data_IF_789203033836
#
_entry.id   IF_789203033836
#
_cell.length_a   1.000
_cell.length_b   1.000
_cell.length_c   1.000
_cell.angle_alpha   90.00
_cell.angle_beta   90.00
_cell.angle_gamma   90.00
#
_symmetry.space_group_name_H-M   'P 1'
#
loop_
_entity.id
_entity.type
_entity.pdbx_description
1 polymer ?
#
# COMPACT_ATOMS: atom_id res chain seq x y z
N UNK A 1 -8.45 -21.35 18.40
CA UNK A 1 -8.19 -20.81 17.10
C UNK A 1 -7.95 -19.49 17.32
N UNK A 2 -6.62 -18.83 17.10
CA UNK A 2 -6.39 -17.20 17.69
C UNK A 2 -6.96 -16.55 16.19
N UNK A 3 -7.67 -15.69 16.42
CA UNK A 3 -8.24 -15.12 15.09
C UNK A 3 -7.50 -13.89 14.71
N UNK A 4 -6.56 -13.92 13.86
CA UNK A 4 -5.91 -13.10 13.41
C UNK A 4 -6.59 -12.36 12.31
N UNK A 5 -6.83 -10.76 12.25
CA UNK A 5 -6.77 -10.42 10.93
C UNK A 5 -6.07 -9.17 10.70
N UNK A 6 -5.30 -9.24 9.51
CA UNK A 6 -4.53 -8.84 9.08
C UNK A 6 -4.88 -6.94 8.59
N UNK A 7 -3.95 -6.19 8.71
CA UNK A 7 -4.06 -4.87 8.80
C UNK A 7 -4.79 -4.12 7.08
N UNK A 8 -5.91 -4.20 7.12
CA UNK A 8 -6.83 -4.02 5.39
C UNK A 8 -6.01 -2.54 4.89
N UNK A 9 -6.08 -1.30 5.34
CA UNK A 9 -4.93 -0.30 4.56
C UNK A 9 -4.08 -0.38 3.98
N UNK A 10 -2.86 -1.73 5.00
CA UNK A 10 -1.91 -1.79 4.64
C UNK A 10 -1.89 -2.99 3.66
N UNK A 11 -2.56 -4.09 3.53
CA UNK A 11 -2.80 -4.44 2.67
C UNK A 11 -3.08 -3.78 1.02
N UNK A 12 -3.92 -2.90 1.67
CA UNK A 12 -4.40 -1.39 -0.05
C UNK A 12 -3.34 -1.40 -0.28
N UNK A 13 -2.36 -0.73 0.44
CA UNK A 13 -1.26 0.28 -0.11
C UNK A 13 -0.55 -0.50 -1.21
N UNK A 14 0.20 -2.17 -0.02
CA UNK A 14 0.91 -2.93 -0.53
C UNK A 14 0.35 -3.48 -2.33
N UNK A 15 -1.17 -4.39 -2.30
CA UNK A 15 -1.41 -4.35 -3.62
C UNK A 15 -1.44 -3.00 -4.86
N UNK A 16 -1.35 -1.82 -4.12
CA UNK A 16 -0.99 -0.13 -4.94
C UNK A 16 0.06 -0.65 -5.12
N UNK A 17 1.33 -0.22 -4.24
CA UNK A 17 2.64 -0.09 -4.84
C UNK A 17 2.85 -1.11 -5.63
N UNK A 18 2.22 -2.85 -5.86
CA UNK A 18 2.43 -3.81 -6.61
C UNK A 18 2.35 -2.98 -8.00
N UNK A 19 1.45 -2.37 -8.32
CA UNK A 19 0.72 -1.87 -9.24
C UNK A 19 1.50 -1.09 -9.90
N UNK A 20 2.11 -0.09 -8.87
CA UNK A 20 2.47 0.98 -9.08
C UNK A 20 4.41 0.77 -9.66
N UNK A 21 4.77 -0.60 -9.04
CA UNK A 21 5.92 -1.16 -9.29
C UNK A 21 6.62 -1.35 -10.55
N UNK A 22 7.50 -0.94 -11.33
CA UNK A 22 8.11 -1.01 -12.56
C UNK A 22 9.19 -2.54 -12.64
N UNK A 23 9.73 -3.25 -11.70
CA UNK A 23 10.32 -4.60 -11.23
C UNK A 23 8.88 -5.78 -11.95
N UNK A 24 7.46 -5.08 -11.44
CA UNK A 24 6.78 -6.19 -11.66
C UNK A 24 5.95 -6.19 -12.66
N UNK A 25 5.23 -7.31 -13.44
CA UNK A 25 4.27 -7.18 -14.20
C UNK A 25 3.29 -8.13 -14.24
N UNK A 26 2.56 -7.42 -13.77
CA UNK A 26 0.88 -8.17 -13.12
C UNK A 26 0.10 -8.87 -14.59
N UNK A 27 0.55 -10.10 -15.08
CA UNK A 27 -0.50 -10.76 -16.23
C UNK A 27 -1.51 -11.50 -15.31
N UNK A 28 -2.56 -11.01 -15.82
CA UNK A 28 -3.95 -11.92 -15.40
C UNK A 28 -4.25 -12.36 -16.51
N UNK A 29 -4.69 -14.08 -17.15
CA UNK A 29 -4.61 -14.77 -18.22
C UNK A 29 -4.09 -14.02 -19.13
N UNK A 30 -4.93 -13.36 -20.37
CA UNK A 30 -3.78 -12.65 -21.62
C UNK A 30 -3.80 -10.85 -21.30
N UNK A 31 -3.63 -10.83 -20.27
CA UNK A 31 -4.40 -9.33 -20.24
C UNK A 31 -3.12 -8.85 -18.89
N UNK A 32 -2.90 -7.38 -19.05
CA UNK A 32 -1.80 -6.70 -18.11
C UNK A 32 -2.62 -6.22 -17.31
N UNK A 33 -2.11 -6.03 -15.78
CA UNK A 33 -2.49 -4.77 -14.93
C UNK A 33 -1.55 -4.14 -14.90
N UNK A 34 -1.42 -2.87 -15.36
CA UNK A 34 -0.50 -2.09 -14.80
C UNK A 34 -1.15 -0.55 -15.38
N UNK A 35 -0.25 0.76 -14.09
CA UNK A 35 -0.55 2.01 -13.96
C UNK A 35 -0.04 2.77 -15.62
N UNK A 36 -0.01 1.99 -16.81
CA UNK A 36 -0.52 2.35 -18.02
C UNK A 36 -1.83 3.18 -18.56
N UNK A 37 -2.33 1.80 -18.35
CA UNK A 37 -4.11 2.60 -18.35
C UNK A 37 -4.76 3.43 -17.23
N UNK A 38 -3.68 3.56 -16.26
CA UNK A 38 -4.64 4.89 -15.13
C UNK A 38 -4.23 6.02 -15.79
N UNK A 39 -2.72 6.04 -16.03
CA UNK A 39 -1.91 7.00 -17.05
C UNK A 39 -3.07 7.68 -18.24
N UNK A 40 -3.62 6.37 -19.11
CA UNK A 40 -4.14 6.80 -20.21
C UNK A 40 -5.35 7.41 -19.75
N UNK A 41 -6.08 6.83 -18.90
CA UNK A 41 -7.44 7.44 -18.23
C UNK A 41 -7.13 9.03 -17.78
N UNK A 42 -5.94 9.85 -17.30
CA UNK A 42 -5.58 10.98 -16.84
C UNK A 42 -5.76 11.53 -17.76
N UNK A 43 -4.83 11.00 -18.90
CA UNK A 43 -4.52 11.93 -20.14
C UNK A 43 -5.94 12.36 -21.11
N UNK A 44 -6.55 11.33 -20.27
CA UNK A 44 -7.37 10.95 -22.14
C UNK A 44 -8.95 11.54 -21.84
N UNK A 45 -9.23 11.34 -20.17
CA UNK A 45 -10.70 11.77 -20.22
C UNK A 45 -10.99 12.77 -18.98
N UNK A 46 -11.89 13.44 -18.90
CA UNK A 46 -12.04 14.65 -17.80
C UNK A 46 -11.97 14.04 -16.58
N UNK A 47 -11.53 15.05 -15.42
CA UNK A 47 -11.10 14.70 -13.82
C UNK A 47 -12.12 14.72 -13.62
N UNK A 48 -13.49 15.43 -14.30
CA UNK A 48 -14.28 15.84 -13.32
C UNK A 48 -15.46 13.66 -13.52
N UNK A 49 -15.17 13.19 -14.45
CA UNK A 49 -15.22 11.72 -14.61
C UNK A 49 -15.11 10.68 -13.84
N UNK A 50 -13.24 10.85 -13.39
CA UNK A 50 -12.64 9.81 -13.06
C UNK A 50 -12.17 10.39 -11.46
N UNK A 51 -12.02 11.73 -11.53
CA UNK A 51 -11.09 12.30 -9.99
C UNK A 51 -9.59 12.32 -9.51
N UNK A 52 -8.70 11.39 -10.37
CA UNK A 52 -7.73 11.21 -10.58
C UNK A 52 -6.97 12.00 -10.77
N UNK A 53 -5.94 12.23 -10.15
CA UNK A 53 -4.70 13.51 -10.73
C UNK A 53 -3.43 12.43 -11.05
N UNK A 54 -2.04 12.46 -11.78
CA UNK A 54 -0.64 12.07 -11.66
C UNK A 54 -0.32 11.77 -9.89
N UNK A 55 -0.37 12.57 -9.16
CA UNK A 55 -0.01 12.62 -7.75
C UNK A 55 -0.44 11.33 -7.02
N UNK A 56 -1.96 10.64 -7.39
CA UNK A 56 -2.46 9.69 -6.64
C UNK A 56 -1.66 8.23 -7.53
N UNK A 57 -1.07 8.57 -8.44
CA UNK A 57 -0.07 7.17 -8.90
C UNK A 57 1.03 7.15 -8.60
N UNK A 58 1.43 8.21 -8.03
CA UNK A 58 3.07 8.60 -7.40
C UNK A 58 3.53 7.32 -6.54
N UNK A 59 4.69 6.80 -7.23
CA UNK A 59 5.23 5.71 -6.67
C UNK A 59 6.20 6.02 -5.04
N UNK A 60 6.35 6.95 -4.86
CA UNK A 60 7.48 7.81 -3.69
C UNK A 60 6.44 7.55 -2.67
N UNK A 61 5.33 7.76 -2.75
CA UNK A 61 4.36 7.92 -1.46
C UNK A 61 3.59 6.34 -1.33
N UNK A 62 4.70 5.30 -0.68
CA UNK A 62 4.76 4.37 -0.60
C UNK A 62 2.80 4.12 0.24
N UNK A 63 3.06 4.79 1.46
CA UNK A 63 2.34 4.62 2.73
C UNK A 63 0.56 5.68 2.26
N UNK A 64 0.20 5.95 1.35
CA UNK A 64 -0.96 6.88 1.11
C UNK A 64 -2.08 5.80 0.34
N UNK A 65 -2.46 5.74 1.77
CA UNK A 65 -4.08 4.97 1.54
C UNK A 65 -4.98 5.91 1.00
N UNK A 66 -5.45 7.12 1.36
CA UNK A 66 -5.94 7.77 0.65
C UNK A 66 -6.05 7.82 -1.31
N UNK A 67 -4.74 7.43 -1.72
CA UNK A 67 -4.35 7.29 -3.40
C UNK A 67 -5.01 5.86 -3.68
N UNK A 68 -5.19 5.06 -2.57
CA UNK A 68 -5.74 3.80 -2.81
C UNK A 68 -7.06 3.68 -2.79
N UNK A 69 -7.63 4.14 -1.50
CA UNK A 69 -9.34 4.97 -2.09
C UNK A 69 -10.10 5.31 -3.43
N UNK A 70 -8.89 6.30 -3.95
CA UNK A 70 -9.30 7.23 -5.18
C UNK A 70 -9.42 6.52 -6.48
N UNK A 71 -8.25 5.24 -6.24
CA UNK A 71 -7.88 4.75 -7.53
C UNK A 71 -9.12 3.77 -8.09
N UNK A 72 -9.63 3.04 -6.31
CA UNK A 72 -10.64 2.03 -6.43
C UNK A 72 -11.85 2.43 -6.68
N UNK A 73 -12.26 4.02 -6.87
CA UNK A 73 -13.48 4.47 -6.61
C UNK A 73 -14.32 4.05 -7.82
N UNK A 74 -15.96 4.14 -7.36
CA UNK A 74 -16.51 3.63 -8.16
C UNK A 74 -16.50 4.32 -10.26
N UNK A 75 -16.39 5.40 -10.17
CA UNK A 75 -15.79 6.56 -10.80
C UNK A 75 -14.64 6.16 -11.84
N UNK A 76 -13.52 5.53 -10.96
CA UNK A 76 -12.73 5.39 -11.87
C UNK A 76 -12.69 4.09 -12.24
N UNK A 77 -13.21 2.50 -11.42
CA UNK A 77 -13.51 1.75 -12.35
C UNK A 77 -14.42 1.57 -13.49
N UNK A 78 -15.51 2.43 -13.81
CA UNK A 78 -16.58 2.98 -14.37
C UNK A 78 -15.21 3.41 -15.77
N UNK A 79 -14.75 3.95 -15.50
CA UNK A 79 -14.28 4.71 -16.38
C UNK A 79 -13.12 4.43 -17.27
N UNK A 80 -12.44 3.32 -16.42
CA UNK A 80 -11.65 2.26 -17.02
C UNK A 80 -11.95 1.41 -18.14
N UNK A 81 -13.50 0.79 -17.85
CA UNK A 81 -13.87 0.34 -19.07
C UNK A 81 -14.20 0.70 -20.46
N UNK A 82 -13.89 2.23 -20.26
CA UNK A 82 -13.87 2.93 -21.89
C UNK A 82 -12.58 2.89 -22.36
N UNK A 83 -11.29 2.49 -21.67
CA UNK A 83 -9.83 2.14 -21.85
C UNK A 83 -9.84 0.70 -22.79
N UNK A 84 -9.55 0.67 -23.77
CA UNK A 84 -8.89 -0.82 -24.36
C UNK A 84 -7.89 -1.24 -23.64
N UNK A 85 -8.48 -2.79 -23.28
CA UNK A 85 -7.32 -3.86 -22.93
C UNK A 85 -7.26 -3.53 -21.24
N UNK A 86 -7.73 -2.94 -20.53
CA UNK A 86 -7.66 -2.43 -19.41
C UNK A 86 -8.66 -3.47 -18.00
N UNK A 87 -9.16 -4.45 -19.14
CA UNK A 87 -9.74 -5.12 -18.21
C UNK A 87 -9.39 -6.09 -16.86
N UNK A 88 -8.05 -6.02 -17.36
CA UNK A 88 -6.85 -6.99 -16.28
C UNK A 88 -6.61 -5.47 -14.99
N UNK A 89 -6.33 -4.83 -14.91
CA UNK A 89 -6.43 -3.65 -14.11
C UNK A 89 -7.82 -3.53 -13.75
N UNK A 90 -9.03 -3.40 -14.11
CA UNK A 90 -10.03 -3.44 -13.78
C UNK A 90 -10.27 -4.43 -12.39
N UNK A 91 -9.97 -5.85 -12.96
CA UNK A 91 -10.00 -6.84 -12.10
C UNK A 91 -9.05 -7.00 -10.77
N UNK A 92 -7.84 -5.95 -10.95
CA UNK A 92 -6.77 -6.20 -10.08
C UNK A 92 -7.59 -4.94 -8.92
N UNK A 93 -8.00 -3.83 -9.25
CA UNK A 93 -8.30 -2.79 -8.58
C UNK A 93 -9.74 -3.07 -7.67
N UNK A 94 -10.38 -4.11 -8.69
CA UNK A 94 -11.38 -4.60 -7.81
C UNK A 94 -11.20 -5.11 -6.49
N UNK A 95 -10.03 -5.95 -6.95
CA UNK A 95 -9.49 -7.04 -5.37
C UNK A 95 -9.42 -5.85 -4.30
N UNK A 96 -8.80 -4.92 -4.48
CA UNK A 96 -8.31 -4.11 -4.09
C UNK A 96 -9.52 -3.25 -3.08
N UNK A 97 -10.90 -3.28 -4.17
CA UNK A 97 -12.15 -2.70 -3.61
C UNK A 97 -13.16 -3.69 -2.77
N UNK A 98 -12.72 -5.09 -3.08
CA UNK A 98 -13.47 -6.07 -2.08
C UNK A 98 -12.65 -5.80 -0.92
N UNK A 99 -10.91 -5.43 -1.01
CA UNK A 99 -10.65 -5.24 0.62
C UNK A 99 -11.09 -4.32 1.77
N UNK A 100 -11.54 -3.03 0.92
CA UNK A 100 -11.87 -1.75 1.17
C UNK A 100 -12.92 -2.21 1.96
N UNK A 101 -13.94 -2.62 0.77
CA UNK A 101 -15.43 -3.12 1.26
C UNK A 101 -15.97 -3.66 2.70
N UNK A 102 -14.54 -4.71 2.75
CA UNK A 102 -15.01 -5.40 3.85
C UNK A 102 -14.59 -5.48 4.93
N UNK A 103 -13.32 -4.86 5.33
CA UNK A 103 -12.91 -4.11 6.15
C UNK A 103 -12.17 -2.86 6.42
N UNK A 104 -12.83 -1.69 5.47
CA UNK A 104 -12.77 -0.50 6.06
C UNK A 104 -13.77 0.46 5.89
N UNK A 105 -14.77 0.24 5.17
CA UNK A 105 -15.89 0.39 4.92
C UNK A 105 -16.70 0.39 5.90
N UNK A 106 -17.52 1.22 6.93
CA UNK A 106 -18.08 1.01 8.18
C UNK A 106 -19.40 1.25 7.70
N UNK A 107 -20.49 1.52 6.28
CA UNK A 107 -21.78 1.03 6.13
C UNK A 107 -21.63 -0.26 5.38
N UNK A 108 -20.92 -1.05 5.43
CA UNK A 108 -21.15 -2.71 4.91
C UNK A 108 -21.52 -3.54 5.76
N UNK A 109 -22.92 -4.23 5.26
CA UNK A 109 -23.18 -5.43 6.21
C UNK A 109 -22.34 -6.43 6.46
N UNK A 110 -23.05 -7.50 7.49
CA UNK A 110 -21.81 -8.63 7.66
C UNK A 110 -22.08 -9.51 6.42
N UNK A 111 -23.02 -9.84 5.50
CA UNK A 111 -23.08 -10.70 4.84
C UNK A 111 -22.39 -10.18 3.28
N UNK A 112 -22.39 -8.98 3.04
CA UNK A 112 -21.62 -8.23 2.41
C UNK A 112 -20.28 -8.57 1.94
N UNK A 113 -19.90 -7.89 3.08
CA UNK A 113 -18.40 -8.12 3.74
C UNK A 113 -17.76 -9.94 3.73
N UNK A 114 -18.53 -10.56 3.77
CA UNK A 114 -18.00 -12.00 3.69
C UNK A 114 -18.29 -12.19 2.34
N UNK A 115 -19.24 -11.54 1.61
CA UNK A 115 -19.22 -11.57 0.22
C UNK A 115 -17.61 -10.98 -0.62
N UNK A 116 -17.73 -10.10 0.04
CA UNK A 116 -16.25 -9.11 -0.68
C UNK A 116 -15.29 -9.97 -0.81
N UNK A 117 -15.25 -10.42 0.68
CA UNK A 117 -13.43 -11.20 1.21
C UNK A 117 -13.74 -12.55 0.38
N UNK A 118 -14.42 -13.14 -0.24
CA UNK A 118 -14.38 -14.23 -0.98
C UNK A 118 -14.21 -14.03 -2.02
N UNK A 119 -14.98 -13.29 -2.53
CA UNK A 119 -14.66 -12.49 -3.57
C UNK A 119 -13.31 -12.13 -4.31
N UNK A 120 -12.44 -11.72 -3.18
CA UNK A 120 -10.94 -11.00 -3.61
C UNK A 120 -9.59 -12.33 -3.41
N UNK A 121 -10.39 -13.36 -2.57
CA UNK A 121 -10.19 -14.20 -2.06
C UNK A 121 -10.10 -15.49 -3.96
N UNK A 122 -11.16 -15.71 -4.14
CA UNK A 122 -11.53 -16.32 -5.39
C UNK A 122 -10.56 -15.80 -6.27
N UNK A 123 -10.77 -14.47 -6.75
CA UNK A 123 -10.19 -14.01 -7.82
C UNK A 123 -8.76 -13.99 -7.33
N UNK A 124 -7.94 -13.72 -6.66
CA UNK A 124 -6.39 -14.47 -6.38
C UNK A 124 -6.30 -15.77 -6.64
N UNK A 125 -6.59 -16.47 -6.23
CA UNK A 125 -6.54 -17.79 -6.13
C UNK A 125 -6.83 -18.55 -7.11
N UNK A 126 -7.98 -17.99 -8.11
CA UNK A 126 -7.92 -18.59 -9.61
C UNK A 126 -6.78 -17.99 -10.34
N UNK A 127 -6.36 -16.58 -10.01
CA UNK A 127 -5.76 -16.10 -10.65
C UNK A 127 -3.63 -17.14 -10.28
N UNK A 128 -3.73 -16.82 -9.11
CA UNK A 128 -2.13 -18.21 -9.02
C UNK A 128 -2.33 -19.51 -9.77
N UNK A 129 -3.65 -20.23 -9.72
CA UNK A 129 -3.92 -21.53 -10.22
C UNK A 129 -3.71 -21.49 -11.35
N UNK A 130 -3.88 -20.91 -12.19
CA UNK A 130 -3.65 -20.32 -13.86
C UNK A 130 -2.01 -19.78 -13.88
N UNK A 131 -1.21 -19.46 -12.85
CA UNK A 131 -0.23 -18.87 -13.42
C UNK A 131 0.89 -20.62 -12.61
N UNK A 132 0.57 -21.11 -11.66
CA UNK A 132 1.23 -22.39 -11.60
C UNK A 132 0.56 -23.38 -12.63
N UNK A 133 -0.39 -23.59 -13.51
CA UNK A 133 -0.57 -24.40 -14.47
C UNK A 133 0.00 -24.19 -16.02
N UNK A 134 0.41 -22.63 -16.18
CA UNK A 134 0.79 -22.81 -17.37
C UNK A 134 2.39 -22.46 -17.35
N UNK A 135 3.17 -23.06 -18.86
CA UNK A 135 4.93 -23.33 -18.30
C UNK A 135 4.94 -21.67 -18.25
N UNK A 136 6.56 -21.31 -17.64
CA UNK A 136 6.85 -20.16 -18.07
C UNK A 136 7.24 -19.42 -19.30
N UNK A 137 7.27 -20.71 -19.95
CA UNK A 137 8.06 -19.94 -21.64
C UNK A 137 6.76 -19.46 -22.25
N UNK A 138 5.35 -19.99 -21.64
CA UNK A 138 4.47 -19.27 -22.75
C UNK A 138 3.61 -18.14 -21.97
N UNK A 139 4.57 -17.75 -20.46
CA UNK A 139 3.76 -16.61 -20.24
C UNK A 139 5.21 -15.08 -20.50
N UNK A 140 6.22 -16.37 -20.73
CA UNK A 140 6.97 -15.09 -21.16
C UNK A 140 6.81 -14.50 -22.73
N UNK A 141 6.45 -15.31 -23.32
CA UNK A 141 6.19 -15.20 -24.76
C UNK A 141 5.36 -14.52 -24.64
N UNK A 142 3.98 -14.70 -23.76
CA UNK A 142 2.71 -13.11 -23.88
C UNK A 142 3.60 -11.95 -23.38
N UNK A 143 4.15 -12.21 -22.78
CA UNK A 143 4.67 -10.63 -22.20
C UNK A 143 6.00 -10.11 -23.86
N UNK A 144 6.78 -11.01 -23.85
CA UNK A 144 7.56 -10.40 -25.45
C UNK A 144 7.30 -9.74 -26.10
N UNK A 145 5.24 -10.18 -26.93
CA UNK A 145 4.86 -9.38 -27.75
C UNK A 145 4.14 -8.33 -27.63
N UNK A 146 3.98 -8.14 -26.32
CA UNK A 146 3.45 -6.59 -25.99
C UNK A 146 4.33 -5.53 -24.85
N UNK A 147 5.48 -5.96 -24.56
CA UNK A 147 6.72 -5.32 -24.00
C UNK A 147 7.95 -6.04 -24.85
N UNK A 148 8.31 -5.37 -26.21
CA UNK A 148 9.58 -5.71 -26.77
C UNK A 148 10.84 -5.02 -26.14
N UNK A 149 10.70 -4.07 -25.28
CA UNK A 149 12.36 -3.32 -24.59
C UNK A 149 13.07 -3.85 -23.52
N UNK A 150 11.94 -4.00 -22.37
CA UNK A 150 12.54 -3.76 -20.89
C UNK A 150 13.82 -5.19 -20.62
N UNK A 151 13.17 -6.09 -21.05
CA UNK A 151 13.75 -7.38 -20.22
C UNK A 151 14.68 -8.30 -20.86
N UNK A 152 15.76 -7.83 -21.26
CA UNK A 152 16.83 -8.99 -21.79
C UNK A 152 17.04 -10.51 -21.35
N UNK A 153 16.17 -10.57 -19.79
CA UNK A 153 16.15 -12.20 -18.95
C UNK A 153 14.93 -12.16 -18.92
N UNK A 154 14.58 -13.96 -18.77
CA UNK A 154 13.15 -14.38 -18.51
C UNK A 154 12.65 -13.74 -17.15
N UNK A 155 11.62 -13.13 -17.34
CA UNK A 155 11.07 -12.93 -16.36
C UNK A 155 10.63 -13.80 -15.14
N UNK A 156 10.61 -14.30 -13.90
CA UNK A 156 10.66 -14.84 -13.07
C UNK A 156 9.55 -15.10 -12.45
N UNK A 157 8.26 -16.18 -12.69
CA UNK A 157 6.89 -16.44 -12.72
C UNK A 157 6.00 -15.77 -11.33
N UNK A 158 7.13 -15.28 -10.19
CA UNK A 158 6.79 -14.54 -8.92
C UNK A 158 6.35 -13.09 -9.26
N UNK A 159 6.66 -12.49 -10.34
CA UNK A 159 6.85 -11.23 -10.86
C UNK A 159 5.35 -11.12 -11.73
N UNK A 160 4.39 -12.36 -12.02
CA UNK A 160 3.64 -11.80 -12.97
C UNK A 160 2.32 -11.61 -11.69
N UNK A 161 2.64 -12.08 -10.43
CA UNK A 161 1.32 -12.12 -9.46
C UNK A 161 1.95 -11.10 -8.49
N UNK A 162 0.48 -10.79 -7.31
CA UNK A 162 0.80 -10.60 -6.22
C UNK A 162 1.91 -11.01 -5.45
N UNK A 163 2.36 -10.26 -4.09
CA UNK A 163 3.15 -11.19 -3.00
C UNK A 163 2.69 -12.12 -3.03
N UNK A 164 3.14 -13.84 -2.31
CA UNK A 164 2.54 -14.55 -2.23
C UNK A 164 2.12 -14.32 -0.62
N UNK A 165 2.51 -13.44 0.47
CA UNK A 165 2.56 -13.11 1.91
C UNK A 165 0.69 -12.24 1.33
N UNK A 166 0.36 -11.65 0.79
CA UNK A 166 -0.01 -10.95 0.76
C UNK A 166 -1.12 -11.86 0.08
N UNK A 167 -1.47 -13.10 -0.87
CA UNK A 167 -2.60 -14.21 -1.12
C UNK A 167 -2.74 -14.33 0.53
N UNK A 168 -2.30 -15.39 1.32
CA UNK A 168 -2.24 -15.64 2.66
C UNK A 168 -2.85 -14.76 3.32
N UNK A 169 -2.54 -13.48 3.87
CA UNK A 169 -3.28 -12.27 4.37
C UNK A 169 -4.97 -12.67 4.36
N UNK A 170 -5.23 -12.20 2.72
CA UNK A 170 -6.21 -12.38 2.29
C UNK A 170 -7.21 -13.43 2.93
N UNK A 171 -6.82 -14.55 2.62
CA UNK A 171 -7.46 -16.33 2.82
C UNK A 171 -7.52 -15.71 4.24
N UNK A 172 -6.16 -15.55 5.04
CA UNK A 172 -6.44 -15.68 6.44
C UNK A 172 -7.52 -14.52 7.21
N UNK A 173 -7.59 -13.97 6.03
CA UNK A 173 -8.97 -12.54 6.95
C UNK A 173 -10.09 -13.13 6.55
N UNK A 174 -9.85 -13.58 5.63
CA UNK A 174 -11.88 -13.91 4.98
C UNK A 174 -12.24 -14.96 5.49
N UNK A 175 -11.25 -16.04 6.32
CA UNK A 175 -11.64 -17.30 6.83
C UNK A 175 -12.01 -17.19 8.22
N UNK A 176 -11.24 -15.87 8.99
CA UNK A 176 -11.30 -15.14 10.25
C UNK A 176 -12.63 -14.61 10.28
N UNK A 177 -12.70 -13.61 9.36
CA UNK A 177 -14.49 -13.12 9.21
C UNK A 177 -15.43 -14.39 8.96
N UNK A 178 -15.29 -15.15 8.52
CA UNK A 178 -16.26 -16.10 8.22
C UNK A 178 -16.19 -16.99 9.65
N UNK A 179 -15.51 -16.94 10.43
CA UNK A 179 -15.63 -17.82 11.43
C UNK A 179 -16.30 -17.38 12.90
N UNK A 180 -16.08 -15.69 12.57
CA UNK A 180 -16.18 -14.64 13.74
C UNK A 180 -17.83 -14.75 13.46
N UNK A 181 -18.52 -14.60 12.31
CA UNK A 181 -19.80 -14.32 11.76
C UNK A 181 -20.57 -15.90 12.03
N UNK A 182 -19.89 -17.14 12.13
CA UNK A 182 -20.80 -18.32 12.47
C UNK A 182 -20.48 -18.47 13.86
N UNK A 183 -19.29 -17.79 14.60
CA UNK A 183 -19.57 -17.87 16.12
C UNK A 183 -20.72 -16.73 16.40
N UNK A 184 -21.25 -15.83 15.75
CA UNK A 184 -22.40 -14.99 16.00
C UNK A 184 -23.03 -15.59 15.38
N UNK A 185 -23.61 -16.46 14.71
CA UNK A 185 -24.48 -17.06 14.15
C UNK A 185 -25.00 -18.56 15.54
N UNK A 186 -23.98 -18.99 16.11
CA UNK A 186 -24.25 -19.97 17.05
C UNK A 186 -24.72 -19.15 18.39
N UNK A 187 -24.68 -18.17 18.73
CA UNK A 187 -24.74 -17.21 19.56
C UNK A 187 -23.55 -17.53 20.28
N UNK A 188 -22.58 -17.40 20.54
CA UNK A 188 -21.19 -17.56 20.86
C UNK A 188 -20.86 -16.24 21.65
N UNK A 189 -21.01 -15.28 20.54
CA UNK A 189 -20.66 -13.80 20.61
C UNK A 189 -21.81 -13.07 20.38
N UNK A 190 -21.31 -11.49 20.95
CA UNK A 190 -22.11 -10.61 21.13
C UNK A 190 -22.55 -9.70 19.45
N UNK A 191 -23.12 -9.01 19.04
CA UNK A 191 -23.29 -8.55 17.65
C UNK A 191 -21.51 -7.48 18.02
N UNK A 192 -21.23 -6.59 18.88
CA UNK A 192 -20.80 -5.46 19.11
C UNK A 192 -19.01 -6.64 18.65
N UNK A 193 -19.00 -7.71 18.66
CA UNK A 193 -17.64 -8.39 18.37
C UNK A 193 -17.74 -8.21 16.99
N UNK A 194 -18.71 -8.07 16.00
CA UNK A 194 -19.00 -7.98 14.21
C UNK A 194 -18.47 -6.77 13.68
N UNK A 195 -18.24 -5.50 15.00
CA UNK A 195 -17.56 -4.05 14.42
C UNK A 195 -16.31 -4.61 13.56
N UNK A 196 -16.23 -5.05 12.71
CA UNK A 196 -14.92 -5.05 11.64
C UNK A 196 -13.96 -4.02 11.79
N UNK A 197 -15.18 -2.62 11.71
CA UNK A 197 -14.12 -1.76 12.01
C UNK A 197 -12.59 -1.17 13.15
N UNK A 198 -12.96 -2.22 14.02
CA UNK A 198 -12.27 -2.08 14.99
C UNK A 198 -10.85 -3.54 15.33
N UNK A 199 -11.12 -4.17 13.80
CA UNK A 199 -10.31 -5.35 13.96
C UNK A 199 -8.45 -4.43 12.55
N UNK A 200 -8.51 -3.77 13.16
CA UNK A 200 -7.44 -2.85 12.09
C UNK A 200 -6.16 -1.97 13.49
N UNK A 201 -4.99 -1.38 13.04
CA UNK A 201 -4.27 -0.99 13.89
C UNK A 201 -3.89 0.78 13.58
N UNK A 202 -5.46 0.87 13.05
CA UNK A 202 -5.68 2.52 12.81
C UNK A 202 -5.60 2.99 14.18
N UNK A 203 -6.50 2.64 15.31
CA UNK A 203 -6.05 3.32 16.63
C UNK A 203 -4.64 3.21 17.16
N UNK A 204 -3.52 2.43 16.67
CA UNK A 204 -2.55 2.69 17.06
C UNK A 204 -1.68 3.48 16.74
N UNK A 205 -1.94 4.04 15.12
CA UNK A 205 -1.33 4.68 14.43
C UNK A 205 -1.48 5.73 14.22
N UNK A 206 -2.91 6.22 14.71
CA UNK A 206 -3.35 7.37 15.28
C UNK A 206 -3.01 7.44 16.74
N UNK A 207 -2.43 6.66 17.75
CA UNK A 207 -2.33 7.10 19.24
C UNK A 207 -0.90 7.84 18.90
N UNK A 208 -0.42 6.49 18.08
CA UNK A 208 1.46 7.38 18.06
C UNK A 208 1.39 8.26 17.06
N UNK A 209 0.35 9.22 16.26
CA UNK A 209 0.67 10.30 15.42
C UNK A 209 0.54 11.48 16.78
N UNK A 210 -1.05 10.71 17.68
CA UNK A 210 -1.10 12.21 18.69
C UNK A 210 0.58 11.96 19.70
N UNK A 211 0.83 10.70 20.16
CA UNK A 211 2.11 11.29 20.64
C UNK A 211 3.31 12.09 20.43
N UNK A 212 3.75 11.70 19.04
CA UNK A 212 4.36 12.96 17.97
C UNK A 212 4.06 14.18 18.12
N UNK A 213 2.72 14.49 18.09
CA UNK A 213 2.14 16.03 18.16
C UNK A 213 2.58 16.45 19.77
N UNK A 214 2.75 15.66 20.58
CA UNK A 214 2.64 15.98 21.71
C UNK A 214 4.12 16.58 22.43
N UNK A 215 5.16 17.52 21.52
CA UNK A 215 6.55 18.00 21.54
C UNK A 215 5.79 19.37 22.16
N UNK A 216 6.53 19.46 22.41
CA UNK A 216 6.33 21.07 23.45
C UNK A 216 6.80 22.38 22.48
N UNK A 217 5.94 23.39 22.94
CA UNK A 217 6.31 24.43 22.16
C UNK A 217 7.47 25.38 21.30
N UNK A 218 8.09 24.76 21.83
CA UNK A 218 9.76 25.18 21.10
C UNK A 218 10.54 23.70 20.78
N UNK A 219 9.92 22.61 20.74
CA UNK A 219 9.99 21.59 20.03
C UNK A 219 9.50 20.90 18.82
N UNK A 220 10.26 20.91 17.51
CA UNK A 220 9.79 20.13 16.73
C UNK A 220 10.12 18.87 16.46
N UNK A 221 10.61 18.19 17.30
CA UNK A 221 10.96 16.87 17.71
C UNK A 221 9.99 15.72 17.83
N UNK A 222 9.53 15.39 16.45
CA UNK A 222 8.73 14.58 15.98
C UNK A 222 9.28 13.17 16.69
N UNK A 223 10.18 12.33 16.30
CA UNK A 223 11.17 11.16 17.04
C UNK A 223 10.97 11.24 18.78
N UNK A 224 10.55 10.31 19.31
CA UNK A 224 10.70 10.14 20.59
C UNK A 224 11.11 8.66 20.96
N UNK A 225 12.17 8.27 22.16
CA UNK A 225 12.40 7.43 22.72
C UNK A 225 11.65 6.64 23.37
N UNK A 226 11.56 5.59 23.92
CA UNK A 226 10.48 4.34 24.21
C UNK A 226 10.35 5.14 26.20
N UNK A 227 11.21 5.79 26.75
CA UNK A 227 10.98 6.42 27.79
C UNK A 227 10.20 7.64 27.94
N UNK A 228 10.51 8.80 26.58
CA UNK A 228 9.70 9.42 26.71
C UNK A 228 8.47 9.08 26.14
N UNK A 229 8.11 8.48 25.17
CA UNK A 229 6.88 8.16 25.23
C UNK A 229 6.01 7.24 26.61
N UNK A 230 7.07 6.48 27.20
CA UNK A 230 6.15 6.12 28.52
C UNK A 230 6.10 7.07 29.83
N UNK A 231 6.91 8.46 29.45
CA UNK A 231 6.42 9.76 30.49
C UNK A 231 5.27 10.37 29.64
N UNK A 232 5.10 9.92 28.52
CA UNK A 232 3.84 10.72 27.42
C UNK A 232 2.81 10.07 27.79
N UNK A 233 2.57 8.59 28.16
CA UNK A 233 1.55 7.52 28.21
C UNK A 233 0.21 8.49 28.70
N UNK A 234 0.81 8.63 30.41
CA UNK A 234 -0.36 9.02 31.06
C UNK A 234 -1.09 10.62 30.63
N UNK A 235 -0.73 11.06 29.85
CA UNK A 235 -0.94 12.52 29.20
C UNK A 235 -1.98 12.25 28.08
N UNK A 236 -1.56 11.37 26.93
CA UNK A 236 -2.23 10.58 26.53
C UNK A 236 -3.41 9.59 26.80
N UNK A 237 -3.46 9.35 27.60
CA UNK A 237 -4.58 8.50 28.19
C UNK A 237 -5.70 9.37 28.77
N UNK A 238 -5.33 10.86 29.94
CA UNK A 238 -6.27 11.54 29.90
C UNK A 238 -6.64 12.47 28.35
N UNK A 239 -5.96 12.77 27.94
CA UNK A 239 -6.45 13.34 26.10
C UNK A 239 -7.13 12.65 25.63
N UNK A 240 -7.50 10.88 25.43
CA UNK A 240 -8.30 10.08 24.67
C UNK A 240 -9.32 10.36 26.06
N UNK A 241 -9.66 10.18 27.41
CA UNK A 241 -10.45 10.02 27.91
C UNK A 241 -11.32 11.46 27.58
N UNK A 242 -10.34 12.35 27.32
CA UNK A 242 -11.14 14.37 27.41
C UNK A 242 -11.86 13.38 26.02
N UNK A 243 -11.30 13.12 24.56
CA UNK A 243 -11.66 13.19 23.79
C UNK A 243 -13.33 12.22 22.98
N UNK A 244 -12.77 11.20 24.39
CA UNK A 244 -14.29 10.21 24.42
C UNK A 244 -15.24 10.57 24.68
N UNK A 245 -15.03 11.26 26.22
CA UNK A 245 -16.13 12.53 26.88
C UNK A 245 -16.63 13.54 25.80
N UNK A 246 -16.23 14.23 25.19
CA UNK A 246 -16.81 15.30 24.49
C UNK A 246 -17.55 14.54 23.22
N UNK A 247 -16.81 13.53 22.52
CA UNK A 247 -18.17 12.70 21.45
C UNK A 247 -18.86 12.10 22.15
N UNK A 248 -19.64 11.69 23.58
CA UNK A 248 -20.19 11.07 24.35
C UNK A 248 -21.32 12.46 24.79
N UNK A 249 -20.94 13.59 24.45
CA UNK A 249 -21.90 14.92 25.32
C UNK A 249 -22.31 14.83 26.48
N UNK A 250 -21.36 14.12 27.26
CA UNK A 250 -21.67 13.94 29.02
C UNK A 250 -20.69 14.90 29.42
N UNK A 251 -20.22 15.69 28.72
CA UNK A 251 -19.28 16.96 29.17
C UNK A 251 -19.42 17.94 28.21
N UNK A 252 -20.07 19.55 28.70
CA UNK A 252 -20.11 20.62 27.81
C UNK A 252 -18.50 21.07 27.57
N UNK A 253 -17.65 20.47 27.45
CA UNK A 253 -16.06 20.51 26.87
C UNK A 253 -16.71 20.14 25.18
N UNK A 254 -16.47 21.03 24.81
CA UNK A 254 -16.65 21.02 23.28
C UNK A 254 -15.11 21.93 22.57
N UNK A 255 -14.61 20.70 22.26
CA UNK A 255 -13.21 20.98 21.36
C UNK A 255 -13.55 21.55 19.92
N UNK A 256 -12.98 22.76 19.91
CA UNK A 256 -12.71 23.08 18.44
C UNK A 256 -12.06 22.00 17.33
N UNK A 257 -13.16 21.83 16.29
CA UNK A 257 -13.07 20.62 15.45
C UNK A 257 -12.55 21.53 14.27
N UNK A 258 -12.13 21.49 13.47
CA UNK A 258 -11.35 22.11 12.35
C UNK A 258 -12.58 21.64 11.15
N UNK A 259 -12.82 22.76 10.49
CA UNK A 259 -14.09 22.41 10.02
C UNK A 259 -13.91 21.77 8.73
N UNK A 260 -12.72 20.73 8.31
CA UNK A 260 -12.64 19.95 7.14
C UNK A 260 -13.32 18.38 8.03
N UNK A 261 -13.07 18.63 9.15
CA UNK A 261 -13.48 17.14 9.82
C UNK A 261 -14.79 16.83 10.19
N UNK A 262 -15.62 18.51 10.59
CA UNK A 262 -17.31 18.52 10.74
C UNK A 262 -17.72 17.42 9.95
N UNK A 263 -17.33 17.74 8.56
CA UNK A 263 -18.33 16.35 7.37
C UNK A 263 -18.20 15.04 7.52
N UNK A 264 -17.09 14.72 8.21
CA UNK A 264 -17.04 13.59 8.39
C UNK A 264 -17.80 12.75 9.20
N UNK A 265 -17.80 13.54 10.33
CA UNK A 265 -18.62 12.91 11.61
C UNK A 265 -19.91 12.30 11.71
N UNK A 266 -20.72 13.31 10.39
CA UNK A 266 -22.36 12.96 10.34
C UNK A 266 -22.84 12.25 9.55
N UNK A 267 -22.00 11.28 8.71
CA UNK A 267 -22.28 10.26 7.96
C UNK A 267 -22.56 9.10 8.88
N UNK A 268 -21.62 8.74 10.46
CA UNK A 268 -21.02 7.89 11.10
C UNK A 268 -22.16 7.02 11.98
N UNK A 269 -23.30 8.07 11.55
CA UNK A 269 -24.56 7.69 12.39
C UNK A 269 -25.69 6.56 12.52
N UNK A 270 -25.32 5.84 10.77
CA UNK A 270 -26.13 4.92 10.51
C UNK A 270 -25.21 3.58 10.68
N UNK A 271 -25.18 2.75 11.93
CA UNK A 271 -25.55 1.63 12.16
C UNK A 271 -27.09 1.57 12.47
N UNK A 272 -27.65 1.85 11.79
CA UNK A 272 -29.03 0.66 11.71
C UNK A 272 -28.58 -1.03 11.78
N UNK A 273 -29.17 -1.09 12.95
CA UNK A 273 -29.47 -2.45 13.48
C UNK A 273 -30.41 -3.30 12.62
N UNK A 274 -29.47 -3.81 11.37
CA UNK A 274 -29.99 -4.79 10.90
C UNK A 274 -29.71 -6.12 11.86
N UNK A 275 -30.76 -6.30 11.87
CA UNK A 275 -30.93 -8.06 12.58
C UNK A 275 -30.75 -9.09 11.55
N UNK A 276 -29.63 -9.35 10.99
CA UNK A 276 -29.71 -10.38 10.09
C UNK A 276 -29.80 -11.59 10.56
N UNK A 277 -30.57 -12.61 10.66
CA UNK A 277 -30.60 -13.72 10.94
C UNK A 277 -29.56 -14.39 9.92
N UNK A 278 -28.26 -14.55 10.65
CA UNK A 278 -27.21 -15.28 9.46
C UNK A 278 -27.42 -16.73 9.66
N UNK A 279 -27.73 -17.31 8.55
CA UNK A 279 -27.32 -18.66 8.99
C UNK A 279 -26.47 -19.54 8.25
N UNK A 280 -26.07 -20.26 8.52
CA UNK A 280 -25.25 -21.27 7.68
C UNK A 280 -25.13 -21.31 5.97
N UNK A 281 -27.08 -21.77 5.82
CA UNK A 281 -27.03 -22.01 4.38
C UNK A 281 -27.07 -20.45 3.59
N UNK A 282 -26.97 -19.21 4.45
CA UNK A 282 -26.63 -18.36 3.63
C UNK A 282 -25.62 -17.64 3.62
N UNK A 283 -24.65 -18.32 4.15
CA UNK A 283 -23.19 -18.13 4.41
C UNK A 283 -22.79 -18.78 2.95
N UNK A 284 -23.09 -19.99 2.93
CA UNK A 284 -22.47 -20.82 1.68
C UNK A 284 -23.29 -20.11 0.61
N UNK A 285 -24.26 -19.74 0.09
CA UNK A 285 -24.93 -19.47 -0.99
C UNK A 285 -24.17 -17.63 -1.64
N UNK A 286 -23.82 -17.29 -0.27
CA UNK A 286 -22.81 -15.90 -0.42
C UNK A 286 -21.48 -16.47 -0.45
N UNK A 287 -20.60 -17.23 -0.04
CA UNK A 287 -19.48 -17.40 -0.75
C UNK A 287 -19.65 -18.28 -2.16
N UNK A 288 -20.80 -19.44 -2.27
CA UNK A 288 -20.39 -19.09 -3.78
C UNK A 288 -20.73 -18.68 -4.96
N UNK A 289 -22.13 -17.60 -4.76
CA UNK A 289 -22.07 -16.08 -5.06
C UNK A 289 -21.17 -15.39 -5.80
N UNK A 290 -20.25 -15.06 -4.63
CA UNK A 290 -18.44 -14.48 -4.77
C UNK A 290 -18.07 -15.19 -5.37
N UNK A 291 -17.67 -16.61 -5.54
CA UNK A 291 -17.19 -17.49 -6.46
C UNK A 291 -17.37 -17.01 -7.77
N UNK A 292 -19.07 -17.21 -8.35
CA UNK A 292 -19.48 -16.59 -9.72
C UNK A 292 -18.99 -15.30 -9.89
N UNK A 293 -19.25 -14.73 -8.93
CA UNK A 293 -18.59 -12.91 -9.36
C UNK A 293 -17.23 -12.96 -9.45
N UNK A 294 -16.15 -13.81 -9.15
CA UNK A 294 -14.76 -14.06 -9.28
C UNK A 294 -14.58 -14.47 -10.98
N UNK A 295 -15.66 -15.40 -10.40
CA UNK A 295 -15.97 -16.25 -12.54
C UNK A 295 -15.79 -15.13 -13.78
N UNK A 296 -17.06 -14.42 -13.00
CA UNK A 296 -17.32 -13.65 -14.05
C UNK A 296 -16.05 -12.33 -14.38
N UNK A 297 -15.53 -11.92 -13.28
CA UNK A 297 -14.48 -10.66 -13.32
C UNK A 297 -13.24 -11.08 -14.15
N UNK A 298 -12.78 -12.69 -13.92
CA UNK A 298 -11.51 -13.26 -14.61
C UNK A 298 -11.96 -13.88 -15.70
N UNK A 299 -13.15 -13.83 -16.43
CA UNK A 299 -13.13 -14.58 -17.74
C UNK A 299 -13.22 -13.89 -18.92
N UNK A 300 -13.36 -12.46 -18.60
CA UNK A 300 -13.10 -11.14 -19.63
C UNK A 300 -11.43 -11.29 -19.64
N UNK A 301 -10.91 -11.59 -18.72
CA UNK A 301 -9.47 -11.77 -18.94
C UNK A 301 -8.32 -12.91 -19.45
N UNK A 302 -9.60 -13.79 -20.37
CA UNK A 302 -9.30 -14.63 -20.80
C UNK A 302 -9.23 -16.13 -19.81
N UNK A 303 -9.36 -15.88 -18.48
CA UNK A 303 -9.29 -16.99 -17.60
C UNK A 303 -10.81 -18.06 -17.33
N UNK A 304 -10.65 -18.96 -17.96
CA UNK A 304 -11.76 -19.22 -18.19
C UNK A 304 -11.36 -20.91 -16.97
N UNK A 305 -12.30 -20.64 -16.03
CA UNK A 305 -12.13 -22.21 -15.51
C UNK A 305 -12.54 -23.74 -16.10
N UNK A 306 -11.85 -24.58 -16.09
CA UNK A 306 -11.62 -25.77 -16.63
C UNK A 306 -12.08 -26.11 -14.96
N UNK A 307 -13.56 -26.24 -14.87
CA UNK A 307 -14.53 -26.78 -13.96
C UNK A 307 -14.22 -26.79 -12.76
N UNK A 308 -14.71 -26.17 -11.60
CA UNK A 308 -14.32 -26.01 -10.41
C UNK A 308 -13.64 -27.32 -9.78
N UNK A 309 -13.79 -28.40 -10.04
CA UNK A 309 -13.47 -29.88 -9.18
C UNK A 309 -12.56 -29.99 -10.00
N UNK A 310 -11.85 -29.85 -10.94
CA UNK A 310 -10.41 -30.39 -12.03
C UNK A 310 -9.19 -29.80 -11.84
N UNK A 311 -8.99 -29.07 -11.05
CA UNK A 311 -7.51 -28.30 -10.38
C UNK A 311 -7.28 -27.02 -9.60
N UNK A 312 -8.96 -27.32 -8.53
CA UNK A 312 -8.21 -26.15 -7.81
C UNK A 312 -7.12 -26.79 -6.70
N UNK A 313 -6.23 -25.91 -6.48
CA UNK A 313 -4.76 -26.13 -5.22
C UNK A 313 -6.14 -27.02 -4.04
N UNK A 314 -5.96 -27.94 -3.74
CA UNK A 314 -6.90 -28.16 -2.32
C UNK A 314 -6.25 -27.15 -1.24
N UNK A 315 -7.19 -26.89 -0.44
CA UNK A 315 -7.17 -26.08 0.69
C UNK A 315 -5.65 -26.34 1.35
N UNK A 316 -5.80 -28.01 1.44
CA UNK A 316 -4.63 -28.77 2.29
C UNK A 316 -3.15 -28.50 1.61
N UNK A 317 -3.57 -28.25 -0.16
CA UNK A 317 -2.12 -28.19 -1.11
C UNK A 317 -1.63 -26.58 -1.09
N UNK A 318 -2.25 -26.05 -0.93
CA UNK A 318 -1.98 -24.65 -0.57
C UNK A 318 -1.49 -24.14 0.90
N UNK A 319 -2.17 -24.85 1.85
CA UNK A 319 -1.70 -25.23 3.08
C UNK A 319 -0.49 -25.32 2.89
N UNK A 320 0.10 -26.94 2.39
CA UNK A 320 1.22 -26.85 2.33
C UNK A 320 2.19 -26.79 1.77
N UNK A 321 1.51 -26.01 0.65
CA UNK A 321 2.54 -25.01 0.09
C UNK A 321 3.28 -23.49 0.86
N UNK A 322 2.07 -23.33 1.89
CA UNK A 322 2.64 -22.40 2.65
C UNK A 322 3.51 -22.27 3.54
N UNK A 323 3.24 -23.54 4.16
CA UNK A 323 4.00 -24.86 5.74
C UNK A 323 5.38 -24.87 4.63
N UNK A 324 5.19 -25.16 3.84
CA UNK A 324 6.66 -25.61 2.93
C UNK A 324 7.58 -24.33 3.25
N UNK A 325 7.08 -23.37 2.98
CA UNK A 325 7.88 -22.08 2.52
C UNK A 325 8.60 -21.54 3.89
N UNK A 326 7.08 -21.28 4.69
CA UNK A 326 7.64 -21.16 6.27
C UNK A 326 8.11 -21.52 7.33
N UNK A 327 8.98 -23.05 6.55
CA UNK A 327 9.42 -24.32 7.68
C UNK A 327 10.91 -23.77 6.57
N UNK A 328 11.01 -23.02 5.75
CA UNK A 328 12.37 -23.06 4.93
C UNK A 328 13.00 -22.26 5.32
N UNK A 329 12.06 -20.21 6.21
CA UNK A 329 12.96 -19.31 6.49
C UNK A 329 13.27 -20.18 8.04
N UNK A 330 12.83 -21.61 8.64
CA UNK A 330 13.23 -21.45 10.29
C UNK A 330 14.91 -22.29 10.04
N UNK A 331 15.51 -22.45 9.11
CA UNK A 331 16.85 -23.34 8.78
C UNK A 331 18.13 -22.30 8.26
N UNK A 332 18.05 -21.28 9.01
CA UNK A 332 19.34 -20.13 8.49
C UNK A 332 20.23 -19.93 10.20
N UNK A 333 19.67 -20.60 11.23
CA UNK A 333 20.27 -20.82 12.71
C UNK A 333 20.38 -22.05 12.87
N UNK A 334 21.43 -22.63 12.34
CA UNK A 334 22.78 -23.41 12.20
C UNK A 334 23.04 -24.83 11.99
N UNK A 335 24.18 -23.98 11.25
CA UNK A 335 25.74 -24.50 10.87
C UNK A 335 26.72 -24.09 9.82
N UNK A 336 27.71 -23.29 10.50
CA UNK A 336 28.96 -23.72 9.35
C UNK A 336 29.61 -24.61 9.18
N UNK A 337 29.51 -25.51 8.32
CA UNK A 337 30.87 -26.07 7.83
C UNK A 337 30.74 -26.37 6.03
N UNK A 338 31.16 -25.69 5.82
CA UNK A 338 31.88 -25.46 4.47
C UNK A 338 31.26 -26.43 3.40
N UNK A 339 30.74 -26.43 2.04
CA UNK A 339 30.04 -26.86 1.25
C UNK A 339 30.32 -25.93 0.02
N UNK A 340 31.29 -25.96 -0.90
CA UNK A 340 31.85 -24.99 -1.63
C UNK A 340 30.43 -24.95 -3.16
N UNK A 341 30.20 -23.46 -3.47
CA UNK A 341 30.55 -23.08 -5.12
C UNK A 341 29.03 -23.49 -5.37
N UNK A 342 28.22 -22.19 -6.09
CA UNK A 342 26.98 -22.37 -6.94
C UNK A 342 25.66 -22.11 -6.23
N UNK A 343 24.25 -20.97 -5.96
CA UNK A 343 23.95 -20.64 -6.65
C UNK A 343 23.50 -19.32 -5.90
N UNK A 344 23.70 -17.66 -6.78
CA UNK A 344 22.93 -16.65 -6.73
C UNK A 344 21.95 -16.44 -6.00
N UNK A 345 21.34 -16.26 -4.82
CA UNK A 345 20.07 -16.36 -3.96
C UNK A 345 20.70 -14.53 -4.09
N UNK A 346 19.98 -13.62 -5.07
CA UNK A 346 19.59 -12.09 -4.72
C UNK A 346 18.50 -12.10 -3.91
N UNK A 347 19.06 -12.08 -2.54
CA UNK A 347 17.58 -11.17 -1.32
C UNK A 347 17.59 -9.79 -1.66
N UNK A 348 16.52 -9.35 -1.84
CA UNK A 348 16.47 -8.43 -2.27
C UNK A 348 14.94 -8.10 -0.89
N UNK A 349 16.08 -8.16 0.41
CA UNK A 349 15.13 -7.73 1.36
C UNK A 349 14.73 -6.20 0.90
N UNK A 350 13.22 -6.09 1.22
CA UNK A 350 12.65 -4.43 0.45
C UNK A 350 13.25 -3.72 1.92
N UNK A 351 14.31 -3.18 2.06
CA UNK A 351 14.42 -2.04 3.01
C UNK A 351 12.88 -1.09 2.84
N UNK A 352 12.49 -1.18 4.37
CA UNK A 352 11.26 -0.46 4.44
C UNK A 352 11.62 0.76 5.19
N UNK A 353 12.33 1.90 4.86
CA UNK A 353 12.69 3.12 5.21
C UNK A 353 11.55 3.80 5.46
N UNK A 354 10.98 3.94 6.80
CA UNK A 354 9.88 5.22 7.14
C UNK A 354 10.07 6.80 6.88
N UNK A 355 10.35 7.07 5.71
CA UNK A 355 10.23 8.52 5.53
C UNK A 355 9.07 9.05 5.79
N UNK A 356 8.34 9.83 6.75
CA UNK A 356 7.28 10.33 7.19
C UNK A 356 7.04 11.47 6.70
N UNK A 357 7.23 12.09 5.55
CA UNK A 357 7.02 13.44 5.35
C UNK A 357 5.55 13.73 4.39
N UNK A 358 4.53 13.95 5.08
CA UNK A 358 3.46 14.72 4.40
C UNK A 358 3.69 16.10 5.14
N UNK A 359 3.68 17.53 4.03
CA UNK A 359 3.38 18.66 3.88
C UNK A 359 1.73 19.15 4.36
N UNK A 360 1.58 19.56 5.65
CA UNK A 360 0.29 20.45 5.79
C UNK A 360 1.37 21.66 5.49
N UNK A 361 0.91 22.45 3.98
CA UNK A 361 0.59 23.68 3.76
C UNK A 361 0.02 25.23 4.74
N UNK A 362 1.27 25.27 5.61
CA UNK A 362 0.79 26.44 6.51
C UNK A 362 1.94 27.33 6.22
N UNK A 363 2.10 28.44 5.53
CA UNK A 363 2.57 29.71 5.60
C UNK A 363 1.75 30.90 5.04
N UNK A 364 1.11 31.01 6.04
CA UNK A 364 0.74 32.58 5.90
C UNK A 364 1.47 33.31 7.08
N UNK A 365 2.35 34.10 6.76
CA UNK A 365 2.66 35.12 7.62
C UNK A 365 1.92 36.59 7.29
N UNK A 366 1.11 36.64 8.87
CA UNK A 366 1.04 37.60 8.93
C UNK A 366 1.98 38.90 9.45
N UNK A 367 1.42 39.87 8.68
CA UNK A 367 2.04 41.51 8.02
C UNK A 367 2.16 41.67 9.83
N UNK A 368 3.10 42.25 10.42
CA UNK A 368 2.97 43.55 11.74
C UNK A 368 3.57 44.67 11.07
N UNK A 369 2.85 45.77 11.55
CA UNK A 369 3.34 47.02 10.94
C UNK A 369 4.35 47.43 11.78
N UNK A 370 5.34 47.58 11.63
CA UNK A 370 6.32 48.83 12.39
C UNK A 370 7.16 49.44 11.28
N UNK A 371 7.09 50.77 11.35
CA UNK A 371 7.65 51.70 10.70
C UNK A 371 9.05 52.14 11.09
N UNK A 372 9.66 53.23 10.61
CA UNK A 372 10.93 53.94 10.48
C UNK A 372 12.17 52.89 10.65
N UNK A 373 13.37 53.28 9.63
CA UNK A 373 13.77 54.37 8.28
C UNK A 373 14.57 54.14 7.88
N UNK A 374 15.36 54.61 6.44
CA UNK A 374 15.99 54.94 5.47
C UNK A 374 17.34 53.92 6.21
N UNK A 375 18.50 53.51 5.64
CA UNK A 375 19.08 54.01 4.64
C UNK A 375 19.72 52.82 3.79
N UNK A 376 20.35 52.77 1.91
CA UNK A 376 21.48 52.18 1.92
C UNK A 376 21.11 51.19 0.96
N UNK A 377 21.04 51.29 -0.90
CA UNK A 377 21.14 50.65 -1.77
C UNK A 377 22.45 49.93 -1.49
N UNK A 378 22.75 48.69 -1.85
CA UNK A 378 23.30 48.18 -3.05
C UNK A 378 22.68 46.71 -3.88
N UNK A 379 22.63 47.00 -5.25
CA UNK A 379 22.01 46.04 -6.26
C UNK A 379 23.33 44.83 -6.09
N UNK A 380 23.00 43.71 -6.01
CA UNK A 380 23.72 42.40 -6.56
C UNK A 380 22.41 41.90 -6.94
N UNK A 381 22.30 41.55 -8.10
CA UNK A 381 22.03 40.38 -9.20
C UNK A 381 22.63 38.88 -8.56
N UNK A 382 21.59 38.09 -8.05
CA UNK A 382 22.45 36.74 -8.24
C UNK A 382 21.02 35.52 -9.21
N UNK A 383 20.96 35.04 -10.21
CA UNK A 383 20.38 34.27 -10.20
C UNK A 383 21.05 32.72 -10.72
N UNK A 384 20.48 32.50 -9.04
CA UNK A 384 20.37 30.81 -8.93
C UNK A 384 19.09 30.03 -9.62
N UNK A 385 18.93 29.74 -10.48
CA UNK A 385 18.40 29.02 -10.82
C UNK A 385 18.28 27.58 -9.75
N UNK A 386 17.19 27.25 -9.54
CA UNK A 386 17.04 26.04 -8.60
C UNK A 386 16.95 24.68 -9.57
N UNK A 387 17.59 23.77 -9.85
CA UNK A 387 17.20 22.63 -10.48
C UNK A 387 16.94 22.11 -8.99
N UNK A 388 15.79 21.45 -9.30
CA UNK A 388 15.31 20.32 -8.69
C UNK A 388 15.90 19.04 -8.74
N UNK A 389 15.54 18.46 -7.32
CA UNK A 389 16.36 16.81 -7.35
C UNK A 389 15.96 15.77 -8.48
N UNK A 390 14.65 16.31 -9.31
CA UNK A 390 13.82 15.57 -10.20
C UNK A 390 14.84 15.45 -11.85
N UNK A 391 15.55 16.07 -11.93
CA UNK A 391 16.73 16.50 -12.79
C UNK A 391 17.91 15.79 -13.13
N UNK A 392 18.27 15.44 -11.76
CA UNK A 392 19.80 14.79 -11.63
C UNK A 392 19.90 13.30 -11.99
N UNK A 393 18.30 12.51 -11.86
CA UNK A 393 18.67 11.44 -12.04
C UNK A 393 18.38 11.16 -13.71
N UNK A 394 17.90 11.92 -14.18
CA UNK A 394 17.75 11.56 -15.94
C UNK A 394 19.11 11.54 -16.50
N UNK A 395 20.49 12.51 -15.85
CA UNK A 395 21.76 12.72 -16.75
C UNK A 395 22.69 11.88 -16.13
N UNK A 396 22.56 11.02 -15.50
CA UNK A 396 23.95 10.19 -14.76
C UNK A 396 23.57 8.38 -14.73
N UNK A 397 24.49 8.10 -16.17
CA UNK A 397 24.66 6.42 -16.27
C UNK A 397 25.77 6.05 -15.51
N UNK A 398 25.39 5.81 -14.31
CA UNK A 398 27.01 5.72 -13.45
C UNK A 398 26.07 4.74 -12.43
N UNK A 399 26.95 3.22 -11.64
CA UNK A 399 26.54 2.32 -10.99
C UNK A 399 26.53 3.06 -9.45
N UNK A 400 25.52 2.49 -8.88
CA UNK A 400 25.59 3.27 -7.24
C UNK A 400 26.07 2.37 -6.35
N UNK A 401 26.47 2.60 -5.46
CA UNK A 401 27.19 2.16 -4.22
C UNK A 401 26.90 3.51 -3.02
N UNK A 402 25.91 3.03 -2.04
CA UNK A 402 25.97 3.38 -0.86
C UNK A 402 26.78 2.90 0.31
N UNK A 403 27.54 3.82 0.81
CA UNK A 403 28.07 3.57 2.44
C UNK A 403 27.60 4.56 3.14
N UNK A 404 26.83 3.69 4.37
CA UNK A 404 26.00 4.94 5.57
C UNK A 404 25.55 5.80 5.05
N UNK A 405 24.42 6.04 3.98
CA UNK A 405 23.89 7.16 3.72
C UNK A 405 24.63 8.29 2.58
N UNK A 406 25.85 8.14 2.07
CA UNK A 406 26.75 8.91 1.51
C UNK A 406 26.60 8.26 0.30
N UNK A 407 26.26 8.76 -1.25
CA UNK A 407 26.19 8.88 -2.26
C UNK A 407 27.41 8.72 -3.09
N UNK A 408 27.97 7.69 -3.61
CA UNK A 408 29.67 7.32 -4.13
C UNK A 408 28.67 7.08 -5.53
N UNK A 409 29.96 7.88 -6.67
CA UNK A 409 29.70 7.45 -7.93
C UNK A 409 31.22 7.64 -9.08
N UNK A 410 31.17 6.90 -9.31
CA UNK A 410 32.26 6.04 -10.89
C UNK A 410 32.94 7.11 -11.26
N UNK A 411 31.94 7.61 -11.81
CA UNK A 411 32.17 8.95 -12.84
C UNK A 411 31.22 9.96 -12.16
N UNK A 412 31.83 11.13 -12.75
CA UNK A 412 30.68 12.67 -12.94
C UNK A 412 30.91 13.14 -14.53
N UNK A 413 29.70 14.36 -14.36
CA UNK A 413 29.76 15.09 -15.92
C UNK A 413 30.85 16.38 -14.91
N UNK A 414 31.66 16.60 -16.28
CA UNK A 414 32.69 17.76 -15.73
C UNK A 414 32.16 19.10 -15.56
N UNK A 415 30.74 19.41 -15.90
CA UNK A 415 30.13 20.38 -16.06
C UNK A 415 29.99 20.51 -14.42
N UNK A 416 29.86 19.74 -13.30
CA UNK A 416 29.28 19.20 -11.84
C UNK A 416 30.66 18.99 -10.90
N UNK A 417 31.57 19.04 -11.68
CA UNK A 417 32.54 18.73 -10.87
C UNK A 417 32.94 20.04 -9.19
N UNK A 418 32.72 20.79 -9.39
CA UNK A 418 32.63 21.75 -8.37
C UNK A 418 31.17 21.38 -6.87
N UNK A 419 30.58 20.12 -7.31
CA UNK A 419 29.95 19.84 -6.49
C UNK A 419 30.17 18.47 -5.70
N UNK A 420 31.19 17.85 -6.08
CA UNK A 420 31.70 16.52 -5.79
C UNK A 420 33.17 16.98 -5.57
N UNK A 421 33.08 15.71 -3.95
CA UNK A 421 34.69 15.62 -3.45
C UNK A 421 35.30 14.10 -4.39
N UNK A 422 36.39 14.29 -5.22
CA UNK A 422 37.04 13.33 -5.24
C UNK A 422 37.83 12.57 -4.34
N UNK A 423 37.41 10.97 -3.83
CA UNK A 423 37.99 10.30 -2.91
C UNK A 423 38.81 9.15 -3.55
N UNK A 424 40.11 8.44 -3.27
CA UNK A 424 40.47 7.02 -3.38
C UNK A 424 39.16 5.63 -2.62
N UNK A 425 39.16 5.69 -3.05
CA UNK A 425 38.24 3.60 -2.53
C UNK A 425 38.83 2.34 -2.99
N UNK A 426 39.66 1.30 -2.72
CA UNK A 426 40.18 0.10 -3.00
C UNK A 426 40.79 0.56 -4.00
N UNK A 427 41.93 1.59 -4.49
CA UNK A 427 42.62 1.86 -5.87
C UNK A 427 42.33 2.73 -6.80
N UNK A 428 40.55 3.09 -6.52
CA UNK A 428 39.61 3.39 -7.59
C UNK A 428 39.35 4.93 -7.23
N UNK A 429 39.94 6.05 -8.41
CA UNK A 429 38.98 7.00 -8.05
C UNK A 429 37.54 7.21 -7.55
N UNK A 430 36.41 7.86 -6.60
CA UNK A 430 35.18 7.89 -6.86
C UNK A 430 35.18 9.44 -6.71
N UNK A 431 33.81 9.78 -6.55
CA UNK A 431 33.32 11.19 -6.58
C UNK A 431 32.13 11.14 -5.31
N UNK A 432 32.15 11.98 -4.32
CA UNK A 432 31.25 12.18 -3.19
C UNK A 432 30.80 13.62 -3.43
N UNK A 433 28.95 13.46 -3.15
CA UNK A 433 28.48 15.19 -3.59
C UNK A 433 28.85 15.94 -2.32
N UNK A 434 28.99 16.85 -2.21
CA UNK A 434 29.63 17.62 -1.03
C UNK A 434 28.34 18.04 -0.18
N UNK A 435 27.03 17.79 -0.30
CA UNK A 435 25.78 18.03 0.35
C UNK A 435 25.47 17.06 0.96
N UNK A 436 26.20 15.70 0.67
CA UNK A 436 25.66 14.41 1.53
C UNK A 436 26.94 13.99 2.49
N UNK A 437 28.49 15.11 2.13
CA UNK A 437 29.33 14.60 2.95
C UNK A 437 29.51 15.48 4.24
N UNK A 438 28.52 16.27 4.23
CA UNK A 438 28.11 17.17 5.80
C UNK A 438 27.88 16.21 6.96
N UNK A 439 29.13 15.33 7.73
CA UNK A 439 28.23 14.75 8.85
C UNK A 439 28.63 15.95 9.74
#
# INVERSE_FOLDING_TARGET
MQTTLAHAPHLCTKLRNRLLSSTTILLVGDRYAGIAHLIQLIDNRSKIDHGLTLSDICQKDKQNYSSCEKITSDAVLSSLKTISNSEATQAYLQIIKCIELTFVEKSTNVIDRVYNAWCAVFIVRIWYAWLQTTNSDELNKKVSHSHSTVFNEPIPKRNFFIAIPTLFSLELNAHSLTYLVVLYAEQKITEEALNIALFNSQMCFRTFRVARSMSGPFSSVVNFSVYEFLQGVEKLAVLQSIKWSSESKENNIIFPKHHKQSKKTSLTRLTSTITITVTEQALEVTVFSAYLKANQILSVCGLSILNPYDKMISFEEVNRLAYKKLSRSKCTTSNKKHIKSNENDDENEDDDEDEDEDEDEDNEQHRSNRQRSESDIVDEHDESTSIDDFDLDILLNVSRSTIRGMHIFDSIDNSQADSFFPGELNGRIKYMHKKTAKL
#
